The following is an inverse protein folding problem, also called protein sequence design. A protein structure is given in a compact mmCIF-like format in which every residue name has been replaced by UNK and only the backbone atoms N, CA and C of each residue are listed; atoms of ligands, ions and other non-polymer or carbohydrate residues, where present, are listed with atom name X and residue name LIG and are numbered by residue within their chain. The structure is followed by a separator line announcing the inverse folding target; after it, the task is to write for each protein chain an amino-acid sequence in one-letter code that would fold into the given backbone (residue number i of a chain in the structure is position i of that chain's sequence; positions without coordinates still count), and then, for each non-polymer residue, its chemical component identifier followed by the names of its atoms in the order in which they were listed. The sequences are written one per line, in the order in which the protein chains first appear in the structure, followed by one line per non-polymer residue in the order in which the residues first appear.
data_IF_290348098110
#
_entry.id   IF_290348098110
#
_cell.length_a   1.000
_cell.length_b   1.000
_cell.length_c   1.000
_cell.angle_alpha   90.00
_cell.angle_beta   90.00
_cell.angle_gamma   90.00
#
_symmetry.space_group_name_H-M   'P 1'
#
loop_
_entity.id
_entity.type
_entity.pdbx_description
1 polymer ?
#
# COMPACT_ATOMS: atom_id res chain seq x y z
N UNK A 1 22.49 56.22 -21.12
CA UNK A 1 23.36 57.42 -20.09
C UNK A 1 22.91 57.65 -19.07
N UNK A 2 23.20 58.44 -17.57
CA UNK A 2 22.63 58.60 -16.54
C UNK A 2 23.17 57.15 -15.40
N UNK A 3 24.15 57.47 -14.74
CA UNK A 3 24.54 56.76 -13.56
C UNK A 3 23.80 57.18 -12.75
N UNK A 4 23.52 56.75 -11.37
CA UNK A 4 23.73 56.92 -9.97
C UNK A 4 24.26 56.06 -8.97
N UNK A 5 25.75 55.97 -8.38
CA UNK A 5 26.10 55.72 -7.69
C UNK A 5 25.42 56.18 -6.02
N UNK A 6 25.09 55.14 -5.29
CA UNK A 6 25.39 55.76 -3.82
C UNK A 6 25.61 54.37 -3.29
N UNK A 7 26.86 54.38 -2.70
CA UNK A 7 27.71 53.35 -1.76
C UNK A 7 27.35 53.97 -0.23
N UNK A 8 26.66 52.80 0.41
CA UNK A 8 26.90 53.07 1.72
C UNK A 8 27.82 52.03 2.57
N UNK A 9 28.84 52.10 3.06
CA UNK A 9 29.50 50.58 3.50
C UNK A 9 28.70 50.78 4.92
N UNK A 10 29.01 49.40 5.71
CA UNK A 10 28.33 49.08 6.60
C UNK A 10 28.81 47.54 7.34
N UNK A 11 29.67 47.36 7.74
CA UNK A 11 30.64 46.59 8.88
C UNK A 11 29.81 45.56 8.87
N UNK A 12 30.43 43.91 8.59
CA UNK A 12 30.83 43.02 9.24
C UNK A 12 29.85 42.42 10.50
N UNK A 13 29.48 41.28 10.14
CA UNK A 13 29.23 40.20 10.88
C UNK A 13 29.26 39.07 10.17
N UNK A 14 30.72 38.36 10.32
CA UNK A 14 30.63 37.06 10.09
C UNK A 14 30.23 36.27 11.24
N UNK A 15 29.24 35.18 10.40
CA UNK A 15 28.84 34.45 11.79
C UNK A 15 28.97 32.85 10.28
N UNK A 16 30.21 32.44 10.72
CA UNK A 16 29.73 30.93 10.23
C UNK A 16 29.83 30.41 10.82
N UNK A 17 28.37 29.33 10.42
CA UNK A 17 27.88 27.93 11.05
C UNK A 17 27.33 27.14 9.98
N UNK A 18 28.23 26.21 9.55
CA UNK A 18 27.55 25.15 8.32
C UNK A 18 26.50 24.57 9.33
N UNK A 19 25.59 24.45 8.67
CA UNK A 19 23.83 23.71 8.90
C UNK A 19 23.83 23.16 7.96
N UNK A 20 24.11 21.77 7.29
CA UNK A 20 23.15 21.43 6.36
C UNK A 20 22.33 20.98 6.31
N UNK A 21 21.17 21.96 5.37
CA UNK A 21 19.72 21.23 5.68
C UNK A 21 19.58 20.39 4.44
N UNK A 22 19.95 19.64 4.36
CA UNK A 22 19.67 18.28 3.34
C UNK A 22 18.69 17.79 3.95
N UNK A 23 17.56 18.40 4.15
CA UNK A 23 16.16 17.63 4.20
C UNK A 23 16.18 16.12 3.76
N UNK A 24 16.54 15.42 4.61
CA UNK A 24 16.40 13.97 4.83
C UNK A 24 14.42 13.74 4.69
N UNK A 25 14.35 13.76 3.50
CA UNK A 25 13.44 13.26 3.30
C UNK A 25 12.92 12.09 4.19
N UNK A 26 12.05 11.86 5.62
CA UNK A 26 11.92 11.22 6.29
C UNK A 26 11.01 10.21 5.63
N UNK A 27 11.61 8.93 5.43
CA UNK A 27 10.89 8.11 4.56
C UNK A 27 9.83 7.52 5.59
N UNK A 28 8.50 8.26 5.82
CA UNK A 28 7.11 7.57 6.17
C UNK A 28 7.12 6.26 6.37
N UNK A 29 7.18 5.88 7.84
CA UNK A 29 7.30 4.42 8.31
C UNK A 29 6.17 4.36 7.74
N UNK A 30 6.06 2.71 7.14
CA UNK A 30 5.22 1.86 6.24
C UNK A 30 4.10 1.44 7.52
N UNK A 31 2.94 2.14 6.95
CA UNK A 31 1.47 1.46 7.49
C UNK A 31 0.87 0.49 7.08
N UNK A 32 0.71 0.03 7.96
CA UNK A 32 -0.47 -1.34 7.87
C UNK A 32 -1.81 -1.16 8.37
N UNK A 33 -2.81 -1.61 7.11
CA UNK A 33 -3.87 -1.41 7.54
C UNK A 33 -4.73 -2.56 7.06
N UNK A 34 -5.69 -2.56 7.96
CA UNK A 34 -6.45 -4.35 7.41
C UNK A 34 -7.77 -3.39 6.64
N UNK A 35 -7.46 -4.96 5.60
CA UNK A 35 -8.63 -4.84 4.80
C UNK A 35 -9.33 -5.49 4.13
N UNK A 36 -10.54 -5.72 4.23
CA UNK A 36 -12.03 -6.48 3.99
C UNK A 36 -12.76 -5.88 2.84
N UNK A 37 -12.68 -6.93 1.74
CA UNK A 37 -13.56 -7.00 0.79
C UNK A 37 -13.64 -7.95 -0.37
N UNK A 38 -14.40 -7.82 -1.45
CA UNK A 38 -14.36 -9.33 -2.69
C UNK A 38 -12.83 -8.68 -3.47
N UNK A 39 -12.62 -10.56 -3.69
CA UNK A 39 -11.75 -10.54 -5.03
C UNK A 39 -12.46 -10.12 -6.35
N UNK A 40 -11.71 -9.27 -7.14
CA UNK A 40 -12.32 -8.70 -8.42
C UNK A 40 -11.28 -9.53 -9.37
N UNK A 41 -10.12 -9.68 -8.93
CA UNK A 41 -8.95 -10.29 -10.22
C UNK A 41 -7.93 -10.51 -9.23
N UNK A 42 -7.26 -11.86 -9.30
CA UNK A 42 -6.21 -12.82 -9.13
C UNK A 42 -5.55 -12.80 -10.64
N UNK A 43 -3.90 -12.35 -10.16
CA UNK A 43 -3.17 -13.06 -11.04
C UNK A 43 -1.82 -13.38 -10.40
N UNK A 44 -1.82 -14.80 -10.05
CA UNK A 44 -1.09 -15.61 -9.09
C UNK A 44 0.48 -15.61 -10.32
N UNK A 45 0.41 -15.51 -11.08
CA UNK A 45 1.97 -15.68 -11.90
C UNK A 45 2.51 -14.61 -11.58
N UNK A 46 1.76 -13.21 -11.29
CA UNK A 46 2.15 -11.97 -11.39
C UNK A 46 2.33 -11.41 -9.93
N UNK A 47 1.80 -12.41 -8.93
CA UNK A 47 1.62 -12.16 -7.28
C UNK A 47 0.87 -11.02 -7.31
N UNK A 48 -0.33 -11.07 -7.61
CA UNK A 48 -1.44 -9.75 -7.55
C UNK A 48 -2.31 -9.98 -7.85
N UNK A 49 -3.50 -9.63 -7.02
CA UNK A 49 -4.98 -9.66 -5.97
C UNK A 49 -5.41 -8.45 -6.38
N UNK A 50 -6.89 -7.81 -6.84
CA UNK A 50 -7.20 -6.60 -6.73
C UNK A 50 -8.56 -7.27 -5.85
N UNK A 51 -8.81 -6.19 -4.96
CA UNK A 51 -9.89 -6.58 -3.79
C UNK A 51 -10.84 -5.16 -4.37
N UNK A 52 -12.29 -5.49 -4.18
CA UNK A 52 -13.14 -4.33 -3.70
C UNK A 52 -13.60 -3.87 -2.09
N UNK A 53 -13.33 -2.85 -1.88
CA UNK A 53 -13.82 -2.50 -0.42
C UNK A 53 -14.13 -1.05 -0.37
N UNK A 54 -15.10 -1.38 0.40
CA UNK A 54 -16.03 0.37 1.04
C UNK A 54 -14.89 1.12 1.38
N UNK A 55 -14.29 2.34 0.65
CA UNK A 55 -13.61 3.16 1.59
C UNK A 55 -14.50 4.41 2.14
N UNK A 56 -14.66 4.45 3.09
CA UNK A 56 -15.25 5.87 4.35
C UNK A 56 -14.38 6.97 3.73
N UNK A 57 -12.82 7.13 3.38
CA UNK A 57 -12.52 8.14 2.83
C UNK A 57 -13.60 9.08 1.60
N UNK A 58 -13.78 8.03 0.54
CA UNK A 58 -14.64 8.37 -0.20
C UNK A 58 -15.84 8.22 -0.73
N UNK A 59 -16.63 7.46 0.69
CA UNK A 59 -18.17 7.19 0.66
C UNK A 59 -18.33 6.69 -0.51
N UNK A 60 -17.51 5.34 -0.82
CA UNK A 60 -18.07 4.33 -2.14
C UNK A 60 -16.87 3.27 -2.02
N UNK A 61 -17.56 2.43 -2.79
CA UNK A 61 -16.78 1.21 -3.49
C UNK A 61 -15.84 1.22 -4.59
N UNK A 62 -14.07 1.02 -3.62
CA UNK A 62 -13.27 0.95 -4.91
C UNK A 62 -12.42 -0.14 -5.11
N UNK A 63 -11.83 -0.05 -6.32
CA UNK A 63 -10.98 -1.29 -5.77
C UNK A 63 -9.37 -0.87 -5.28
N UNK A 64 -8.20 -1.77 -4.88
CA UNK A 64 -6.80 -2.31 -5.04
C UNK A 64 -6.39 -3.07 -5.30
N UNK A 65 -5.31 -3.09 -5.74
CA UNK A 65 -4.44 -4.04 -6.15
C UNK A 65 -3.51 -4.04 -5.17
N UNK A 66 -2.83 -5.39 -5.08
CA UNK A 66 -1.90 -5.54 -4.05
C UNK A 66 -0.88 -6.63 -4.37
N UNK A 67 0.54 -6.50 -4.15
CA UNK A 67 1.09 -7.23 -3.98
C UNK A 67 1.22 -8.50 -3.19
N UNK A 68 1.34 -9.83 -3.34
CA UNK A 68 1.54 -10.88 -2.65
C UNK A 68 2.70 -11.78 -2.87
N UNK A 69 3.47 -11.66 -1.97
CA UNK A 69 4.77 -12.23 -2.53
C UNK A 69 4.87 -13.46 -1.27
N UNK A 70 6.08 -14.69 -1.47
CA UNK A 70 6.36 -15.40 -0.45
C UNK A 70 6.55 -15.02 0.62
N UNK A 71 6.05 -13.90 1.23
CA UNK A 71 6.27 -13.78 2.77
C UNK A 71 4.53 -13.40 3.34
N UNK A 72 3.84 -13.59 2.48
CA UNK A 72 2.23 -13.28 2.46
C UNK A 72 1.82 -14.52 2.95
N UNK A 73 1.45 -14.29 4.29
CA UNK A 73 0.21 -15.44 5.03
C UNK A 73 -1.02 -15.90 4.36
N UNK A 74 -1.36 -16.27 3.48
CA UNK A 74 -2.54 -16.95 2.95
C UNK A 74 -3.31 -18.33 3.64
N UNK A 75 -4.36 -18.02 4.18
CA UNK A 75 -5.22 -19.16 4.37
C UNK A 75 -6.84 -18.83 4.27
N UNK A 76 -7.05 -20.53 4.11
CA UNK A 76 -8.41 -20.66 3.47
C UNK A 76 -8.82 -21.58 4.19
N UNK A 77 -10.34 -21.08 4.71
CA UNK A 77 -10.75 -21.88 6.27
C UNK A 77 -9.49 -22.57 7.35
N UNK A 78 -8.49 -21.16 7.87
CA UNK A 78 -7.49 -21.49 8.34
C UNK A 78 -6.87 -22.74 8.01
N UNK A 79 -6.60 -23.21 6.74
CA UNK A 79 -5.19 -24.47 6.14
C UNK A 79 -4.33 -23.37 5.35
N UNK A 80 -3.18 -23.36 5.34
CA UNK A 80 -1.95 -22.59 4.45
C UNK A 80 -2.41 -23.34 2.75
N UNK A 81 -2.57 -22.04 2.67
CA UNK A 81 -3.12 -21.80 0.84
C UNK A 81 -1.74 -21.67 0.25
N UNK A 82 -2.16 -20.93 -1.44
CA UNK A 82 -1.67 -20.29 -2.42
C UNK A 82 -2.73 -19.00 -2.81
N UNK A 83 -2.01 -18.25 -3.41
CA UNK A 83 -2.48 -17.30 -3.96
C UNK A 83 -3.65 -17.65 -5.42
N UNK A 84 -2.99 -18.86 -6.23
CA UNK A 84 -3.47 -19.65 -6.86
C UNK A 84 -4.78 -20.36 -6.55
N UNK A 85 -5.36 -20.53 -5.35
CA UNK A 85 -6.21 -21.28 -4.45
C UNK A 85 -7.37 -20.29 -4.38
N UNK A 86 -6.89 -18.92 -4.24
CA UNK A 86 -7.92 -17.90 -4.33
C UNK A 86 -8.73 -17.64 -5.63
N UNK A 87 -10.08 -17.30 -5.67
CA UNK A 87 -11.19 -17.31 -6.50
C UNK A 87 -11.59 -16.06 -6.47
N UNK A 88 -11.75 -15.82 -8.02
CA UNK A 88 -12.60 -14.29 -7.68
C UNK A 88 -13.70 -14.44 -7.17
N UNK A 89 -14.82 -13.05 -6.96
CA UNK A 89 -15.68 -13.27 -6.03
C UNK A 89 -15.72 -13.36 -4.52
N UNK A 90 -14.91 -14.21 -3.89
CA UNK A 90 -14.29 -14.43 -2.50
C UNK A 90 -14.42 -13.03 -1.66
N UNK A 91 -14.85 -13.44 -0.27
CA UNK A 91 -14.77 -12.19 0.23
C UNK A 91 -13.24 -12.63 1.36
N UNK A 92 -12.59 -11.39 0.89
CA UNK A 92 -10.71 -11.60 1.72
C UNK A 92 -11.16 -10.82 3.15
N UNK A 93 -10.36 -11.12 3.98
CA UNK A 93 -10.32 -10.25 4.98
C UNK A 93 -8.65 -10.21 5.20
N UNK A 94 -8.13 -9.41 5.98
CA UNK A 94 -6.14 -9.02 5.67
C UNK A 94 -5.69 -7.71 5.80
N UNK A 95 -4.45 -8.05 6.01
CA UNK A 95 -3.27 -6.90 6.57
C UNK A 95 -2.68 -6.35 4.92
N UNK A 96 -2.88 -5.61 4.78
CA UNK A 96 -2.12 -4.55 3.87
C UNK A 96 -0.73 -3.72 4.13
N UNK A 97 0.69 -3.64 3.98
CA UNK A 97 1.45 -2.74 4.05
C UNK A 97 1.96 -1.59 3.02
N UNK A 98 1.40 -0.50 3.21
CA UNK A 98 1.29 0.27 2.14
C UNK A 98 2.97 0.96 2.18
N UNK A 99 3.95 0.71 1.74
CA UNK A 99 5.07 1.22 1.15
C UNK A 99 5.13 2.62 0.26
N UNK A 100 6.10 3.21 0.42
CA UNK A 100 6.32 4.92 -1.02
C UNK A 100 7.33 3.85 -1.47
N UNK A 101 6.80 4.21 -2.82
CA UNK A 101 7.63 3.59 -4.25
C UNK A 101 7.74 4.59 -4.88
N UNK A 102 8.35 5.67 -4.65
CA UNK A 102 8.88 6.64 -5.65
C UNK A 102 7.80 7.56 -5.30
N UNK A 103 6.99 8.13 -6.62
CA UNK A 103 5.84 8.89 -5.92
C UNK A 103 4.37 7.90 -6.10
N UNK A 104 4.58 6.53 -5.80
CA UNK A 104 3.51 6.10 -5.91
C UNK A 104 3.24 5.05 -5.09
N UNK A 105 2.44 4.99 -4.27
CA UNK A 105 2.28 3.98 -2.90
C UNK A 105 1.83 2.38 -3.91
N UNK A 106 2.72 1.65 -2.88
CA UNK A 106 2.72 -0.24 -3.20
C UNK A 106 1.93 -0.10 -2.27
N UNK A 107 0.99 -1.31 -2.43
CA UNK A 107 0.41 -2.29 -1.29
C UNK A 107 0.80 -3.79 -1.14
N UNK A 108 1.68 -4.01 -0.42
CA UNK A 108 2.19 -5.31 -0.01
C UNK A 108 0.80 -6.35 0.64
N UNK A 109 0.31 -7.26 0.83
CA UNK A 109 -0.14 -7.96 1.74
C UNK A 109 0.29 -8.87 2.27
N UNK A 110 0.09 -8.81 3.79
CA UNK A 110 0.79 -9.40 4.92
C UNK A 110 0.20 -10.88 5.59
N UNK A 111 -1.02 -10.54 5.24
CA UNK A 111 -2.17 -11.48 5.18
C UNK A 111 -3.45 -11.67 4.04
N UNK A 112 -3.66 -12.73 4.02
CA UNK A 112 -5.34 -13.03 2.94
C UNK A 112 -5.82 -14.57 3.86
N UNK A 113 -6.75 -14.03 4.45
CA UNK A 113 -7.59 -14.79 5.23
C UNK A 113 -9.56 -15.08 4.20
N UNK A 114 -9.64 -16.16 3.56
CA UNK A 114 -10.99 -16.98 3.03
C UNK A 114 -11.96 -17.56 4.03
N UNK A 115 -12.92 -17.09 4.28
CA UNK A 115 -13.87 -18.14 5.03
C UNK A 115 -14.76 -18.92 3.88
N UNK A 116 -14.52 -19.92 3.48
CA UNK A 116 -15.13 -20.17 2.41
C UNK A 116 -16.24 -21.75 2.68
N UNK A 117 -17.60 -21.13 2.39
CA UNK A 117 -18.64 -22.17 3.02
C UNK A 117 -18.03 -23.73 2.44
N UNK A 118 -18.38 -24.34 3.17
CA UNK A 118 -18.35 -26.31 2.49
C UNK A 118 -19.64 -26.18 1.45
N UNK A 119 -19.20 -26.95 0.00
CA UNK A 119 -20.11 -27.25 -0.59
C UNK A 119 -20.83 -27.97 -0.11
N UNK A 120 -22.27 -27.61 -0.33
CA UNK A 120 -23.51 -28.51 0.12
C UNK A 120 -23.25 -29.91 -0.38
N UNK A 121 -23.17 -31.28 -0.04
CA UNK A 121 -23.43 -32.78 -0.19
C UNK A 121 -24.39 -32.66 -1.21
N UNK A 122 -23.96 -32.82 -2.30
CA UNK A 122 -25.22 -33.31 -3.58
C UNK A 122 -25.12 -34.75 -2.79
N UNK A 123 -26.66 -34.91 -2.75
CA UNK A 123 -26.91 -36.29 -2.78
C UNK A 123 -26.70 -37.43 -3.60
N UNK A 124 -26.45 -38.40 -3.31
CA UNK A 124 -25.87 -39.55 -4.46
C UNK A 124 -27.21 -39.64 -5.21
N UNK A 125 -26.76 -40.07 -6.47
CA UNK A 125 -27.86 -40.40 -7.85
C UNK A 125 -28.73 -41.44 -7.19
#
# INVERSE_FOLDING_TARGET
MFRHRWATVGACIVTALVGGGGCRQKAEPPRVIPLEGRTVDVDPRRGKITVSYYSEKHDKEITATGLVTDETEIRINGVIATLADVAVGEFVKGEVRVEASGDKKRMVALSIIIDRPEPKPTPPP
#
